data_IF_204527011530
#
_entry.id   IF_204527011530
#
_cell.length_a   1.000
_cell.length_b   1.000
_cell.length_c   1.000
_cell.angle_alpha   90.00
_cell.angle_beta   90.00
_cell.angle_gamma   90.00
#
_symmetry.space_group_name_H-M   'P 1'
#
loop_
_entity.id
_entity.type
_entity.pdbx_description
1 polymer ?
#
# COMPACT_ATOMS: atom_id res chain seq x y z
N UNK A 1 -0.50 33.28 -33.06
CA UNK A 1 0.96 32.57 -32.13
C UNK A 1 1.13 31.70 -31.66
N UNK A 2 0.26 30.66 -31.49
CA UNK A 2 -0.41 29.34 -30.85
C UNK A 2 0.94 28.46 -30.94
N UNK A 3 1.60 28.72 -29.67
CA UNK A 3 3.08 27.98 -29.20
C UNK A 3 2.69 27.61 -27.37
N UNK A 4 1.33 27.30 -27.19
CA UNK A 4 1.55 27.07 -24.94
C UNK A 4 0.89 25.82 -24.88
N UNK A 5 0.43 24.95 -25.78
CA UNK A 5 -0.78 23.69 -25.74
C UNK A 5 0.41 22.44 -25.87
N UNK A 6 1.69 22.61 -26.07
CA UNK A 6 2.55 21.23 -26.29
C UNK A 6 3.33 20.87 -24.84
N UNK A 7 3.28 21.65 -23.97
CA UNK A 7 3.92 21.33 -22.76
C UNK A 7 2.94 20.41 -21.60
N UNK A 8 2.22 20.23 -21.93
CA UNK A 8 1.54 19.39 -21.07
C UNK A 8 1.30 17.49 -21.14
N UNK A 9 2.42 17.39 -22.58
CA UNK A 9 2.29 16.05 -23.25
C UNK A 9 3.28 15.31 -22.46
N UNK A 10 4.69 16.00 -21.55
CA UNK A 10 5.50 15.16 -20.87
C UNK A 10 5.27 15.27 -19.47
N UNK A 11 3.80 15.47 -18.87
CA UNK A 11 3.40 15.24 -17.77
C UNK A 11 3.24 13.73 -17.46
N UNK A 12 4.12 12.79 -17.23
CA UNK A 12 3.76 11.54 -16.83
C UNK A 12 2.66 11.86 -15.68
N UNK A 13 1.75 11.24 -15.52
CA UNK A 13 1.07 11.23 -14.48
C UNK A 13 1.51 9.78 -13.68
N UNK A 14 2.76 10.44 -13.10
CA UNK A 14 3.62 9.19 -12.29
C UNK A 14 2.89 9.65 -11.07
N UNK A 15 1.77 8.64 -10.39
CA UNK A 15 1.62 8.40 -9.40
C UNK A 15 0.91 9.66 -7.90
N UNK A 16 0.20 10.57 -8.51
CA UNK A 16 -0.16 11.20 -6.79
C UNK A 16 -0.79 10.40 -6.39
N UNK A 17 -1.08 8.94 -6.20
CA UNK A 17 -1.78 8.41 -5.72
C UNK A 17 -0.90 7.31 -4.56
N UNK A 18 0.57 7.58 -4.49
CA UNK A 18 1.32 6.71 -4.33
C UNK A 18 1.73 6.46 -2.54
N UNK A 19 1.15 7.57 -2.19
CA UNK A 19 1.31 7.84 -0.73
C UNK A 19 -0.19 7.32 -0.10
N UNK A 20 -0.79 7.87 -0.67
CA UNK A 20 -2.66 7.68 -0.49
C UNK A 20 -2.91 5.73 -0.55
N UNK A 21 -2.08 4.94 -1.40
CA UNK A 21 -2.64 4.04 -1.75
C UNK A 21 -1.54 2.92 -0.39
N UNK A 22 -0.57 3.59 0.53
CA UNK A 22 0.32 3.10 1.36
C UNK A 22 -0.83 2.79 2.26
N UNK A 23 -0.96 4.56 2.59
CA UNK A 23 -2.36 4.43 3.85
C UNK A 23 -3.55 3.72 3.75
N UNK A 24 -4.28 3.42 2.54
CA UNK A 24 -5.22 2.63 2.24
C UNK A 24 -4.77 1.53 2.66
N UNK A 25 -3.56 1.03 2.16
CA UNK A 25 -3.28 -0.75 2.06
C UNK A 25 -2.85 -0.91 4.03
N UNK A 26 -2.27 0.37 4.23
CA UNK A 26 -2.05 0.28 6.00
C UNK A 26 -3.48 -0.41 6.67
N UNK A 27 -4.70 0.91 6.63
CA UNK A 27 -5.73 0.97 7.01
C UNK A 27 -6.40 -0.79 7.05
N UNK A 28 -6.53 -1.39 5.57
CA UNK A 28 -7.22 -2.59 4.96
C UNK A 28 -6.61 -3.57 5.76
N UNK A 29 -5.26 -3.46 5.77
CA UNK A 29 -4.35 -4.71 7.08
C UNK A 29 -4.91 -4.44 8.00
N UNK A 30 -4.95 -3.61 8.64
CA UNK A 30 -5.07 -3.45 10.24
C UNK A 30 -6.76 -3.87 10.60
N UNK A 31 -7.42 -3.55 9.64
CA UNK A 31 -8.95 -4.19 9.60
C UNK A 31 -9.29 -5.57 9.52
N UNK A 32 -8.04 -6.11 8.93
CA UNK A 32 -7.90 -8.02 8.56
C UNK A 32 -7.45 -8.77 9.56
N UNK A 33 -6.16 -7.65 10.16
CA UNK A 33 -5.44 -8.49 11.62
C UNK A 33 -6.78 -8.38 12.50
N UNK A 34 -7.97 -6.98 13.11
CA UNK A 34 -8.69 -7.24 13.97
C UNK A 34 -9.89 -8.39 13.55
N UNK A 35 -9.80 -8.27 12.62
CA UNK A 35 -10.70 -9.71 11.57
C UNK A 35 -10.50 -11.06 12.21
N UNK A 36 -9.28 -11.22 11.73
CA UNK A 36 -8.88 -12.91 11.90
C UNK A 36 -8.23 -12.91 13.42
N UNK A 37 -7.87 -11.75 14.64
CA UNK A 37 -7.86 -11.74 15.81
C UNK A 37 -9.30 -12.28 16.54
N UNK A 38 -10.54 -11.92 16.13
CA UNK A 38 -11.66 -11.96 16.03
C UNK A 38 -12.21 -13.82 16.01
N UNK A 39 -11.86 -13.72 14.82
CA UNK A 39 -11.87 -15.28 14.28
C UNK A 39 -11.08 -16.45 15.10
N UNK A 40 -9.71 -16.20 15.59
CA UNK A 40 -8.84 -16.69 16.44
C UNK A 40 -9.65 -17.12 17.77
N UNK A 41 -10.20 -15.64 18.71
CA UNK A 41 -10.83 -15.61 19.72
C UNK A 41 -11.92 -16.50 19.87
N UNK A 42 -12.92 -16.12 18.27
CA UNK A 42 -13.95 -17.32 18.60
C UNK A 42 -13.61 -18.89 18.03
N UNK A 43 -12.60 -19.18 17.77
CA UNK A 43 -12.12 -20.54 17.58
C UNK A 43 -11.96 -20.84 16.38
N UNK A 44 -12.25 -19.94 15.08
CA UNK A 44 -13.04 -20.21 14.13
C UNK A 44 -11.31 -20.34 13.27
N UNK A 45 -10.10 -20.28 13.84
CA UNK A 45 -8.88 -20.62 13.52
C UNK A 45 -8.14 -20.91 14.65
N UNK A 46 -6.87 -21.52 14.29
CA UNK A 46 -5.87 -21.73 15.08
C UNK A 46 -4.77 -20.47 15.57
N UNK A 47 -4.27 -20.68 16.25
CA UNK A 47 -3.00 -19.99 16.83
C UNK A 47 -1.84 -19.76 15.59
N UNK A 48 -1.62 -20.91 15.29
CA UNK A 48 -0.57 -21.24 14.43
C UNK A 48 -0.87 -20.35 12.61
N UNK A 49 -2.40 -20.56 12.30
CA UNK A 49 -3.06 -20.17 11.22
C UNK A 49 -3.01 -18.31 11.52
N UNK A 50 -3.42 -18.01 12.49
CA UNK A 50 -3.18 -16.47 12.88
C UNK A 50 -2.06 -16.23 13.13
N UNK A 51 -0.82 -16.69 13.10
CA UNK A 51 0.53 -16.31 13.34
C UNK A 51 1.15 -16.27 11.41
N UNK A 52 0.50 -17.28 10.89
CA UNK A 52 0.88 -16.83 9.18
C UNK A 52 -0.28 -15.86 8.86
N UNK A 53 -1.23 -15.72 8.85
CA UNK A 53 -1.85 -14.56 8.75
C UNK A 53 -1.43 -13.18 8.11
N UNK A 54 -0.89 -13.15 9.85
CA UNK A 54 -0.35 -11.97 10.64
C UNK A 54 1.23 -11.88 9.41
N UNK A 55 2.06 -12.67 9.24
CA UNK A 55 3.33 -12.48 8.67
C UNK A 55 2.78 -12.62 7.59
N UNK A 56 1.68 -12.69 6.54
CA UNK A 56 1.90 -12.47 5.39
C UNK A 56 1.23 -11.17 5.10
N UNK A 57 0.47 -10.70 6.16
CA UNK A 57 -0.12 -9.29 5.80
C UNK A 57 0.78 -7.98 6.25
N UNK A 58 1.62 -8.05 7.48
CA UNK A 58 2.54 -7.52 7.37
C UNK A 58 3.74 -7.52 6.32
N UNK A 59 4.48 -8.96 5.83
CA UNK A 59 5.16 -8.36 5.18
C UNK A 59 4.45 -7.87 3.52
N UNK A 60 3.26 -8.10 3.16
CA UNK A 60 2.44 -7.70 1.68
C UNK A 60 2.20 -6.11 1.90
N UNK A 61 1.27 -5.68 3.76
CA UNK A 61 1.12 -4.52 3.86
C UNK A 61 2.81 -3.53 3.78
N UNK A 62 3.61 -3.75 3.91
CA UNK A 62 5.93 -3.16 3.97
C UNK A 62 5.94 -3.45 2.65
N UNK A 63 5.58 -4.27 1.74
CA UNK A 63 6.13 -4.58 0.47
C UNK A 63 5.44 -3.26 -0.49
N UNK A 64 4.16 -3.32 -0.49
CA UNK A 64 3.16 -2.11 -0.81
C UNK A 64 3.45 -0.62 -0.78
N UNK A 65 4.14 -0.09 0.60
CA UNK A 65 4.62 0.87 1.22
C UNK A 65 6.14 0.84 0.85
N UNK A 66 6.78 0.10 0.64
CA UNK A 66 8.29 0.11 0.16
C UNK A 66 7.94 0.34 -1.36
N UNK A 67 7.24 -0.25 -1.80
CA UNK A 67 7.28 0.37 -3.59
C UNK A 67 6.67 1.36 -3.36
N UNK A 68 5.85 2.20 -2.93
CA UNK A 68 5.53 3.25 -2.87
C UNK A 68 6.59 4.19 -2.79
N UNK A 69 7.31 4.02 -1.75
CA UNK A 69 8.29 4.99 -1.62
C UNK A 69 9.60 5.16 -2.25
N UNK A 70 9.97 3.25 -3.08
CA UNK A 70 11.38 3.40 -3.72
C UNK A 70 11.10 3.87 -4.99
N UNK A 71 9.33 4.23 -5.26
CA UNK A 71 9.37 5.11 -6.68
C UNK A 71 9.66 6.89 -6.38
N UNK A 72 9.31 7.06 -4.69
CA UNK A 72 9.48 8.37 -4.84
C UNK A 72 10.87 8.61 -5.07
N UNK A 73 11.85 7.48 -4.26
CA UNK A 73 13.23 8.23 -4.30
C UNK A 73 14.23 7.76 -5.67
N UNK A 74 13.46 6.91 -6.68
CA UNK A 74 14.12 6.93 -7.68
C UNK A 74 13.48 8.08 -8.88
N UNK A 75 12.80 8.90 -8.65
CA UNK A 75 12.25 10.36 -9.37
C UNK A 75 12.11 11.37 -8.10
N UNK A 76 13.67 11.40 -7.94
CA UNK A 76 14.15 12.75 -7.07
C UNK A 76 14.13 14.24 -7.83
N UNK A 77 12.93 14.80 -8.38
CA UNK A 77 12.77 15.67 -8.89
C UNK A 77 11.58 15.93 -7.89
N UNK A 78 11.30 16.07 -6.91
CA UNK A 78 10.36 16.41 -6.20
C UNK A 78 10.89 17.73 -5.35
#
# INVERSE_FOLDING_TARGET
MSLIMFLQWNCKTEYKNAPELCLIALARTNSLLEKDLEDLNSGKISEARYMELRNMRESGAFGLCMVSLLKREQNGNF
#
